data_IF_912998745693
#
_entry.id   IF_912998745693
#
_cell.length_a   1.000
_cell.length_b   1.000
_cell.length_c   1.000
_cell.angle_alpha   90.00
_cell.angle_beta   90.00
_cell.angle_gamma   90.00
#
_symmetry.space_group_name_H-M   'P 1'
#
loop_
_entity.id
_entity.type
_entity.pdbx_description
1 polymer ?
#
# COMPACT_ATOMS: atom_id res chain seq x y z
N UNK A 1 -3.48 -25.33 -6.83
CA UNK A 1 -4.08 -26.34 -6.01
C UNK A 1 -3.19 -27.65 -5.40
N UNK A 2 -2.40 -27.09 -3.55
CA UNK A 2 -1.94 -28.22 -2.82
C UNK A 2 -2.70 -28.60 -1.91
N UNK A 3 -2.37 -30.06 -1.83
CA UNK A 3 -3.44 -30.84 -0.56
C UNK A 3 -2.39 -31.17 0.49
N UNK A 4 -2.71 -30.04 1.93
CA UNK A 4 -2.08 -30.52 3.14
C UNK A 4 -2.35 -31.03 4.08
N UNK A 5 -2.04 -32.43 3.87
CA UNK A 5 -2.13 -33.29 5.37
C UNK A 5 -1.24 -33.49 6.53
N UNK A 6 -0.63 -32.54 6.85
CA UNK A 6 -0.17 -32.44 8.25
C UNK A 6 0.24 -31.10 8.75
N UNK A 7 0.08 -30.78 10.18
CA UNK A 7 0.89 -29.85 10.75
C UNK A 7 1.86 -28.85 10.39
N UNK A 8 2.61 -29.84 10.36
CA UNK A 8 4.30 -29.70 10.35
C UNK A 8 4.68 -29.19 8.89
N UNK A 9 3.63 -30.10 7.56
CA UNK A 9 4.05 -29.67 6.55
C UNK A 9 3.38 -28.31 6.14
N UNK A 10 2.15 -27.67 7.14
CA UNK A 10 1.86 -26.32 6.90
C UNK A 10 2.57 -25.27 7.72
N UNK A 11 3.23 -25.96 8.62
CA UNK A 11 4.45 -24.89 9.44
C UNK A 11 5.43 -24.50 8.66
N UNK A 12 6.21 -25.51 7.68
CA UNK A 12 7.27 -25.44 6.77
C UNK A 12 6.67 -25.28 5.61
N UNK A 13 5.35 -25.67 4.89
CA UNK A 13 5.14 -24.26 3.65
C UNK A 13 4.81 -22.82 3.57
N UNK A 14 4.41 -22.42 5.15
CA UNK A 14 4.29 -20.97 5.56
C UNK A 14 5.77 -20.25 5.82
N UNK A 15 6.18 -20.84 6.50
CA UNK A 15 8.03 -20.80 6.99
C UNK A 15 8.65 -20.18 5.67
N UNK A 16 8.90 -21.14 4.77
CA UNK A 16 9.35 -21.25 3.45
C UNK A 16 8.62 -20.15 2.57
N UNK A 17 7.32 -19.61 2.48
CA UNK A 17 6.33 -18.74 1.29
C UNK A 17 6.52 -19.23 0.51
N UNK A 18 6.17 -20.78 0.59
CA UNK A 18 6.23 -21.45 -0.91
C UNK A 18 4.29 -21.73 -1.26
N UNK A 19 3.55 -21.70 -0.01
CA UNK A 19 2.17 -21.51 -0.49
C UNK A 19 1.42 -20.08 -0.31
N UNK A 20 0.12 -19.77 -0.48
CA UNK A 20 -0.65 -18.81 -0.37
C UNK A 20 -1.57 -19.28 0.14
N UNK A 21 -2.73 -18.76 1.01
CA UNK A 21 -3.84 -19.81 1.46
C UNK A 21 -5.14 -18.47 0.70
N UNK A 22 -6.20 -19.35 0.36
CA UNK A 22 -7.11 -18.42 -0.38
C UNK A 22 -8.37 -18.63 0.04
N UNK A 23 -9.30 -18.11 0.48
CA UNK A 23 -10.71 -18.27 0.25
C UNK A 23 -11.66 -18.35 -1.02
N UNK A 24 -11.93 -19.72 -1.20
CA UNK A 24 -12.60 -19.83 -2.46
C UNK A 24 -13.69 -19.08 -3.19
N UNK A 25 -14.37 -18.48 -2.11
CA UNK A 25 -14.97 -17.63 -2.42
C UNK A 25 -14.52 -15.89 -2.64
N UNK A 26 -13.54 -15.87 -1.83
CA UNK A 26 -13.00 -14.02 -1.96
C UNK A 26 -11.17 -14.51 -2.39
N UNK A 27 -10.82 -14.74 -3.49
CA UNK A 27 -9.23 -15.09 -4.07
C UNK A 27 -8.49 -13.61 -3.88
N UNK A 28 -9.30 -12.56 -3.70
CA UNK A 28 -8.33 -11.31 -3.43
C UNK A 28 -8.05 -11.48 -1.89
N UNK A 29 -8.53 -11.47 -0.91
CA UNK A 29 -8.76 -11.62 0.24
C UNK A 29 -7.58 -12.60 0.94
N UNK A 30 -5.97 -12.64 1.01
CA UNK A 30 -5.27 -13.69 2.13
C UNK A 30 -5.45 -13.66 3.62
N UNK A 31 -6.28 -14.53 3.69
CA UNK A 31 -6.70 -15.10 4.93
C UNK A 31 -5.19 -15.11 6.20
N UNK A 32 -4.84 -14.15 7.32
CA UNK A 32 -4.37 -14.41 8.22
C UNK A 32 -4.30 -15.62 8.75
N UNK A 33 -2.87 -16.32 8.73
CA UNK A 33 -2.90 -17.31 9.29
C UNK A 33 -2.42 -16.88 11.06
N UNK A 34 -3.50 -16.86 11.69
CA UNK A 34 -3.42 -16.72 13.47
C UNK A 34 -2.98 -18.16 13.99
N UNK A 35 -3.50 -19.20 13.13
CA UNK A 35 -3.55 -20.46 14.38
C UNK A 35 -3.04 -21.22 13.03
N UNK A 36 -2.53 -22.48 13.24
CA UNK A 36 -2.22 -23.52 12.47
C UNK A 36 -2.89 -24.64 12.57
N UNK A 37 -3.17 -24.93 13.78
CA UNK A 37 -4.40 -26.36 14.13
C UNK A 37 -5.63 -25.23 13.57
N UNK A 38 -6.36 -24.15 13.45
CA UNK A 38 -7.82 -23.65 12.75
C UNK A 38 -7.31 -23.65 11.74
N UNK A 39 -6.14 -22.98 10.64
CA UNK A 39 -5.88 -23.06 9.21
C UNK A 39 -6.18 -24.55 8.81
N UNK A 40 -5.10 -25.42 9.36
CA UNK A 40 -5.36 -26.97 9.02
C UNK A 40 -6.41 -27.47 8.74
N UNK A 41 -8.37 -27.26 9.53
CA UNK A 41 -9.31 -27.74 9.98
C UNK A 41 -9.76 -27.11 8.57
N UNK A 42 -9.71 -25.84 8.73
CA UNK A 42 -10.23 -25.05 7.48
C UNK A 42 -9.78 -25.24 6.22
N UNK A 43 -8.35 -25.78 5.56
CA UNK A 43 -8.03 -26.65 4.39
C UNK A 43 -8.81 -27.77 4.75
N UNK A 44 -9.05 -28.82 5.71
CA UNK A 44 -9.79 -29.80 5.50
C UNK A 44 -11.37 -29.93 5.18
N UNK A 45 -11.57 -28.90 5.93
CA UNK A 45 -13.32 -27.75 5.35
C UNK A 45 -13.64 -28.25 3.88
N UNK A 46 -12.41 -27.34 3.26
CA UNK A 46 -12.37 -26.83 2.46
C UNK A 46 -12.99 -25.15 2.10
N UNK A 47 -12.74 -24.76 3.13
CA UNK A 47 -12.89 -22.81 3.49
C UNK A 47 -11.92 -22.94 2.71
N UNK A 48 -10.40 -23.14 3.15
CA UNK A 48 -9.64 -22.27 2.37
C UNK A 48 -9.20 -23.30 1.21
N UNK A 49 -8.12 -22.78 0.78
CA UNK A 49 -7.37 -23.93 -0.20
C UNK A 49 -6.05 -22.85 -0.29
N UNK A 50 -5.05 -24.38 -0.50
CA UNK A 50 -3.78 -24.00 -0.21
C UNK A 50 -2.83 -23.92 -1.92
N UNK A 51 -2.54 -22.63 -2.74
CA UNK A 51 -2.03 -22.35 -3.53
C UNK A 51 -0.02 -22.18 -3.61
N UNK A 52 0.37 -22.88 -4.55
CA UNK A 52 1.84 -22.72 -4.91
C UNK A 52 1.86 -21.39 -5.11
N UNK A 53 2.81 -20.74 -4.35
CA UNK A 53 3.32 -19.31 -4.98
C UNK A 53 4.40 -19.78 -6.20
N UNK A 54 3.99 -19.16 -7.41
CA UNK A 54 4.63 -18.79 -8.53
C UNK A 54 6.00 -18.32 -8.66
N UNK A 55 6.91 -19.44 -9.37
CA UNK A 55 8.29 -18.88 -9.39
C UNK A 55 8.86 -18.45 -10.53
N UNK A 56 9.15 -17.01 -10.99
CA UNK A 56 9.82 -16.93 -12.22
C UNK A 56 10.88 -16.67 -11.84
N UNK A 57 11.98 -16.88 -13.09
CA UNK A 57 13.28 -16.47 -13.77
C UNK A 57 13.82 -15.11 -13.64
N UNK A 58 12.74 -14.46 -14.22
CA UNK A 58 13.29 -13.12 -14.60
C UNK A 58 11.84 -12.04 -15.22
N UNK A 59 12.28 -10.95 -15.14
CA UNK A 59 10.80 -9.73 -15.47
C UNK A 59 10.32 -10.49 -16.32
N UNK A 60 10.55 -10.42 -17.49
CA UNK A 60 10.10 -10.88 -18.67
C UNK A 60 8.83 -12.19 -18.71
N UNK A 61 9.15 -12.94 -17.91
CA UNK A 61 8.39 -14.29 -17.76
C UNK A 61 6.88 -13.42 -16.47
N UNK A 62 7.35 -12.87 -15.91
CA UNK A 62 6.24 -11.73 -14.85
C UNK A 62 5.75 -11.34 -15.57
N UNK A 63 6.11 -10.28 -17.08
CA UNK A 63 5.13 -9.24 -17.52
C UNK A 63 4.69 -10.26 -18.46
N UNK A 64 4.85 -11.63 -19.01
CA UNK A 64 3.98 -12.46 -19.55
C UNK A 64 2.73 -12.78 -18.68
N UNK A 65 3.13 -13.24 -17.49
CA UNK A 65 2.38 -13.76 -16.53
C UNK A 65 0.97 -13.29 -16.24
N UNK A 66 1.62 -11.82 -15.90
CA UNK A 66 0.67 -10.21 -15.58
C UNK A 66 -0.11 -9.94 -17.13
N UNK A 67 0.15 -10.00 -18.33
CA UNK A 67 -0.40 -10.14 -19.31
C UNK A 67 -1.49 -10.68 -19.79
N UNK A 68 -1.22 -11.73 -19.48
CA UNK A 68 -2.60 -13.15 -19.64
C UNK A 68 -3.05 -13.07 -18.19
N UNK A 69 -2.90 -12.30 -17.55
CA UNK A 69 -3.94 -12.11 -16.37
C UNK A 69 -4.07 -14.00 -15.30
N UNK A 70 -2.59 -14.36 -15.59
CA UNK A 70 -2.16 -15.55 -14.49
C UNK A 70 -1.89 -14.97 -13.50
N UNK A 71 -1.12 -13.77 -13.00
CA UNK A 71 -1.11 -13.43 -12.37
C UNK A 71 -0.82 -12.16 -11.84
N UNK A 72 -1.89 -11.28 -10.79
CA UNK A 72 -2.16 -9.66 -10.23
C UNK A 72 -0.70 -8.90 -10.00
N UNK A 73 -0.57 -7.84 -10.09
CA UNK A 73 0.36 -7.14 -9.94
C UNK A 73 0.62 -7.10 -8.46
N UNK A 74 0.07 -7.74 -7.36
CA UNK A 74 -0.31 -7.51 -5.82
C UNK A 74 -0.10 -8.85 -5.58
N UNK A 75 -0.42 -10.03 -6.03
CA UNK A 75 0.14 -11.75 -6.20
C UNK A 75 1.57 -11.51 -5.31
N UNK A 76 1.59 -12.62 -4.39
CA UNK A 76 3.10 -13.23 -4.01
C UNK A 76 3.79 -13.88 -4.78
N UNK A 77 4.62 -13.65 -5.45
CA UNK A 77 5.71 -14.61 -6.10
C UNK A 77 7.18 -14.57 -5.45
N UNK A 78 7.58 -15.58 -5.85
CA UNK A 78 9.26 -15.64 -5.90
C UNK A 78 9.88 -15.26 -7.38
N UNK A 79 10.70 -14.41 -7.20
CA UNK A 79 11.09 -13.98 -8.52
C UNK A 79 12.93 -14.03 -8.09
N UNK A 80 13.90 -14.03 -8.96
CA UNK A 80 15.05 -14.00 -9.14
C UNK A 80 15.17 -12.56 -9.21
N UNK A 81 16.50 -12.06 -8.45
CA UNK A 81 16.77 -10.25 -7.96
C UNK A 81 18.01 -10.52 -8.98
N UNK A 82 18.08 -9.86 -9.96
CA UNK A 82 20.05 -9.79 -10.40
C UNK A 82 20.78 -8.38 -9.38
N UNK A 83 21.31 -8.74 -8.71
CA UNK A 83 22.13 -7.54 -8.04
C UNK A 83 23.93 -7.68 -8.05
N UNK A 84 24.10 -6.74 -7.62
CA UNK A 84 25.55 -7.08 -7.37
C UNK A 84 26.20 -7.50 -5.75
N UNK A 85 27.11 -8.14 -5.09
CA UNK A 85 27.55 -8.31 -3.93
C UNK A 85 28.24 -7.41 -2.99
N UNK A 86 29.41 -6.88 -1.96
CA UNK A 86 29.87 -6.25 -1.55
C UNK A 86 31.34 -5.89 -2.83
N UNK A 87 31.68 -7.23 -3.18
CA UNK A 87 32.90 -7.49 -3.66
C UNK A 87 32.17 -6.81 -5.14
N UNK A 88 31.30 -6.65 -5.69
CA UNK A 88 31.23 -6.43 -7.03
C UNK A 88 30.40 -7.69 -8.32
N UNK A 89 30.63 -8.63 -7.49
CA UNK A 89 30.24 -10.24 -8.39
C UNK A 89 28.50 -10.19 -8.37
N UNK A 90 28.23 -10.49 -9.67
CA UNK A 90 26.55 -10.57 -10.33
C UNK A 90 26.34 -11.52 -9.34
N UNK A 91 24.89 -11.56 -8.32
CA UNK A 91 24.36 -12.31 -7.23
C UNK A 91 22.95 -12.44 -8.26
N UNK A 92 22.29 -13.54 -8.18
CA UNK A 92 20.53 -13.48 -8.11
C UNK A 92 19.72 -14.60 -7.09
N UNK A 93 19.58 -13.78 -6.06
CA UNK A 93 19.27 -14.26 -4.99
C UNK A 93 17.67 -14.76 -5.49
N UNK A 94 16.95 -15.59 -4.93
CA UNK A 94 15.69 -15.56 -4.85
C UNK A 94 14.89 -14.92 -3.97
N UNK A 95 13.91 -13.91 -3.81
CA UNK A 95 13.55 -12.91 -3.22
C UNK A 95 11.69 -13.67 -2.81
N UNK A 96 11.03 -13.21 -2.31
CA UNK A 96 9.42 -13.15 -1.63
C UNK A 96 9.10 -11.93 -2.14
N UNK A 97 8.43 -11.85 -3.21
CA UNK A 97 8.07 -10.54 -3.92
C UNK A 97 6.64 -10.27 -4.13
N UNK A 98 6.27 -9.08 -4.89
CA UNK A 98 5.19 -9.03 -5.55
C UNK A 98 5.47 -8.39 -7.21
N UNK A 99 4.92 -8.63 -8.28
CA UNK A 99 5.46 -8.38 -9.46
C UNK A 99 5.39 -6.99 -9.51
N UNK A 100 4.33 -6.09 -8.85
CA UNK A 100 4.43 -4.46 -8.87
C UNK A 100 6.04 -4.28 -8.33
N UNK A 101 6.48 -4.91 -7.05
CA UNK A 101 7.77 -4.29 -6.91
C UNK A 101 8.97 -4.89 -7.49
N UNK A 102 9.04 -5.94 -8.30
CA UNK A 102 10.01 -6.51 -9.63
C UNK A 102 9.58 -5.07 -10.84
N UNK A 103 9.23 -4.88 -11.07
CA UNK A 103 9.24 -3.57 -12.07
C UNK A 103 9.98 -2.32 -11.38
N UNK A 104 9.52 -2.04 -9.95
CA UNK A 104 9.95 -0.96 -8.94
C UNK A 104 11.71 -1.38 -8.91
N UNK A 105 12.22 -2.69 -9.04
CA UNK A 105 13.27 -3.50 -8.48
C UNK A 105 14.00 -3.06 -10.10
N UNK A 106 13.20 -3.22 -10.94
CA UNK A 106 14.50 -3.24 -12.82
C UNK A 106 14.91 -1.73 -12.87
N UNK A 107 14.14 -0.83 -12.44
CA UNK A 107 14.75 0.59 -12.12
C UNK A 107 15.58 1.35 -11.26
N UNK A 108 16.13 0.08 -10.39
CA UNK A 108 16.66 0.52 -8.92
C UNK A 108 18.09 0.20 -9.67
N UNK A 109 18.78 1.32 -9.46
CA UNK A 109 20.91 1.58 -9.47
C UNK A 109 20.86 -0.14 -9.06
N UNK A 110 22.13 -0.66 -9.84
CA UNK A 110 22.33 -2.11 -9.15
C UNK A 110 23.71 -1.72 -8.67
N UNK A 111 23.55 -1.41 -6.96
CA UNK A 111 24.85 -0.98 -6.33
C UNK A 111 24.46 -1.96 -4.95
N UNK A 112 25.50 -2.28 -4.28
CA UNK A 112 25.60 -2.98 -3.03
C UNK A 112 25.05 -2.31 -1.80
N UNK A 113 24.75 -0.88 -1.49
CA UNK A 113 24.50 0.00 -0.94
C UNK A 113 22.96 -0.24 -1.30
N UNK A 114 22.30 -0.12 -2.31
CA UNK A 114 20.67 -0.18 -2.77
C UNK A 114 20.01 -1.47 -2.87
N UNK A 115 20.37 -2.01 -1.24
CA UNK A 115 19.67 -3.11 -1.31
C UNK A 115 17.60 -3.43 -1.82
N UNK A 116 17.73 -4.43 -2.24
CA UNK A 116 16.12 -5.10 -2.45
C UNK A 116 15.33 -4.59 -1.26
N UNK A 117 15.67 -4.67 0.12
CA UNK A 117 14.68 -4.85 1.02
C UNK A 117 14.12 -3.53 0.87
N UNK A 118 15.10 -2.29 0.34
CA UNK A 118 14.48 -0.83 1.10
C UNK A 118 12.90 -0.93 -0.37
N UNK A 119 12.79 -1.76 -0.84
CA UNK A 119 11.84 -1.51 -2.16
C UNK A 119 10.58 -2.96 -1.77
N UNK A 120 11.02 -3.72 -1.28
CA UNK A 120 10.45 -5.17 -1.05
C UNK A 120 9.57 -4.71 0.64
N UNK A 121 8.95 -3.57 0.86
CA UNK A 121 8.01 -3.53 1.90
C UNK A 121 6.99 -2.30 1.13
N UNK A 122 5.69 -1.87 2.19
CA UNK A 122 4.70 -1.24 1.59
C UNK A 122 5.25 0.40 1.20
N UNK A 123 5.18 1.15 0.08
CA UNK A 123 6.01 2.58 0.13
C UNK A 123 4.59 3.22 -0.33
N UNK A 124 5.06 3.99 1.06
CA UNK A 124 3.75 5.18 0.75
C UNK A 124 4.57 6.27 0.18
N UNK A 125 4.28 7.33 0.16
CA UNK A 125 5.05 8.87 -0.20
C UNK A 125 6.02 9.18 0.50
N UNK A 126 6.44 9.00 1.61
CA UNK A 126 7.37 9.03 2.44
C UNK A 126 8.35 8.06 2.30
N UNK A 127 7.87 6.65 2.13
CA UNK A 127 9.15 5.92 1.93
C UNK A 127 9.71 5.60 0.36
N UNK A 128 8.60 6.04 -0.50
CA UNK A 128 9.87 6.45 -1.63
C UNK A 128 10.35 7.94 -1.58
N UNK A 129 10.24 8.88 -0.83
CA UNK A 129 11.10 9.78 -0.58
C UNK A 129 12.73 9.56 -0.18
N UNK A 130 12.23 8.13 1.16
CA UNK A 130 13.30 7.79 1.29
C UNK A 130 14.71 6.90 0.55
N UNK A 131 13.74 6.09 -0.32
CA UNK A 131 14.51 5.36 -1.17
C UNK A 131 15.53 6.73 -2.39
N UNK A 132 14.58 7.92 -2.27
CA UNK A 132 15.24 8.26 -3.11
C UNK A 132 16.61 9.01 -2.41
N UNK A 133 16.25 9.73 -1.53
CA UNK A 133 17.18 9.76 -0.82
C UNK A 133 18.77 8.62 -0.68
N UNK A 134 18.70 7.08 -0.39
CA UNK A 134 19.26 5.91 0.11
C UNK A 134 19.89 6.35 -1.87
N UNK A 135 19.51 6.27 -2.89
CA UNK A 135 20.11 6.14 -3.76
C UNK A 135 20.76 7.36 -3.98
N UNK A 136 20.29 8.60 -3.80
CA UNK A 136 21.17 10.29 -3.93
C UNK A 136 22.28 9.72 -3.41
N UNK A 137 22.35 9.25 -2.10
CA UNK A 137 23.23 9.13 -0.93
C UNK A 137 24.64 8.20 -1.45
N UNK A 138 24.38 7.27 -1.94
CA UNK A 138 25.12 6.04 -2.67
C UNK A 138 25.31 5.70 -3.95
N UNK A 139 24.44 6.21 -5.15
CA UNK A 139 24.54 6.22 -6.19
C UNK A 139 24.96 7.66 -7.01
N UNK A 140 24.53 8.72 -6.04
CA UNK A 140 25.13 10.51 -6.55
C UNK A 140 23.75 10.80 -7.68
N UNK A 141 24.19 12.22 -7.77
CA UNK A 141 22.58 12.56 -8.46
C UNK A 141 22.32 12.28 -9.87
N UNK A 142 23.37 11.87 -10.82
CA UNK A 142 23.43 11.43 -11.93
C UNK A 142 22.65 10.20 -11.81
N UNK A 143 22.54 8.89 -10.97
CA UNK A 143 21.93 7.89 -11.10
C UNK A 143 20.76 8.39 -10.52
N UNK A 144 20.63 9.30 -9.38
CA UNK A 144 19.14 9.70 -9.17
C UNK A 144 18.21 10.19 -9.76
N UNK A 145 18.70 10.77 -10.89
CA UNK A 145 18.11 11.95 -11.67
C UNK A 145 17.64 10.64 -12.83
N UNK A 146 18.02 9.92 -13.37
CA UNK A 146 18.12 8.84 -14.01
C UNK A 146 16.85 8.05 -13.68
N UNK A 147 17.01 7.21 -12.04
CA UNK A 147 16.12 6.93 -11.34
C UNK A 147 14.95 7.18 -11.27
N UNK A 148 15.09 8.66 -11.02
CA UNK A 148 13.61 9.43 -10.84
C UNK A 148 12.88 9.80 -12.28
N UNK A 149 13.81 9.79 -13.34
CA UNK A 149 12.66 9.63 -15.05
C UNK A 149 12.10 8.65 -14.70
N UNK A 150 12.68 7.33 -14.48
CA UNK A 150 12.31 6.20 -15.05
C UNK A 150 11.31 5.90 -14.28
N UNK A 151 11.31 5.91 -12.63
CA UNK A 151 9.72 5.90 -11.81
C UNK A 151 9.01 7.09 -12.10
N UNK A 152 8.63 8.17 -12.62
CA UNK A 152 8.30 8.76 -13.41
C UNK A 152 7.36 7.95 -14.47
N UNK A 153 7.76 7.77 -15.34
CA UNK A 153 7.58 6.95 -16.99
C UNK A 153 6.74 5.78 -16.35
N UNK A 154 7.58 5.08 -15.87
CA UNK A 154 6.62 3.47 -14.89
C UNK A 154 5.33 4.26 -14.28
N UNK A 155 5.48 5.15 -13.26
CA UNK A 155 4.04 5.22 -12.83
C UNK A 155 3.15 6.08 -14.16
N UNK A 156 3.09 7.14 -14.72
CA UNK A 156 2.73 7.60 -15.63
C UNK A 156 2.29 5.99 -16.54
N UNK A 157 2.80 5.38 -16.70
CA UNK A 157 2.70 3.92 -17.44
C UNK A 157 1.36 3.35 -16.75
N UNK A 158 1.81 3.01 -15.62
CA UNK A 158 0.99 1.64 -15.08
C UNK A 158 -0.61 2.48 -14.91
N UNK A 159 -0.57 4.05 -14.29
CA UNK A 159 -1.79 4.50 -14.02
C UNK A 159 -2.51 4.74 -15.64
N UNK A 160 -1.92 4.60 -16.83
CA UNK A 160 -2.38 4.77 -17.99
C UNK A 160 -3.37 3.29 -18.32
N UNK A 161 -2.36 2.31 -17.62
CA UNK A 161 -2.96 0.86 -18.23
C UNK A 161 -4.09 0.60 -16.81
N UNK A 162 -3.58 1.09 -15.42
CA UNK A 162 -5.14 1.01 -14.95
C UNK A 162 -6.27 1.65 -15.37
N UNK A 163 -6.19 2.63 -15.83
CA UNK A 163 -7.94 3.43 -16.48
C UNK A 163 -8.39 4.04 -15.52
N UNK A 164 -7.71 4.08 -14.16
CA UNK A 164 -8.69 5.00 -12.99
C UNK A 164 -8.80 6.10 -13.21
N UNK A 165 -10.23 6.15 -13.16
CA UNK A 165 -11.07 8.17 -13.55
C UNK A 165 -11.75 8.37 -12.18
N UNK A 166 -11.61 9.76 -11.83
CA UNK A 166 -12.39 10.03 -10.59
C UNK A 166 -13.22 11.67 -10.81
N UNK A 167 -14.45 11.58 -10.64
CA UNK A 167 -15.29 12.70 -10.98
C UNK A 167 -15.52 13.27 -9.44
N UNK A 168 -16.23 14.72 -9.63
CA UNK A 168 -16.77 15.16 -8.25
C UNK A 168 -17.93 14.03 -7.80
N UNK A 169 -18.53 13.45 -8.60
CA UNK A 169 -19.41 12.65 -7.88
C UNK A 169 -19.29 11.64 -6.69
N UNK A 170 -17.52 11.40 -7.41
CA UNK A 170 -16.97 9.98 -6.30
C UNK A 170 -16.92 10.42 -5.30
N UNK A 171 -16.71 11.92 -4.98
CA UNK A 171 -16.47 12.18 -3.63
C UNK A 171 -17.77 12.52 -2.63
N UNK A 172 -17.56 11.28 -2.06
CA UNK A 172 -19.56 11.20 -1.30
C UNK A 172 -19.14 12.13 -0.14
N UNK A 173 -20.14 12.97 -0.13
CA UNK A 173 -20.44 13.83 1.39
C UNK A 173 -20.63 13.27 2.57
N UNK A 174 -20.04 12.87 3.62
CA UNK A 174 -20.49 12.32 4.82
C UNK A 174 -21.93 13.19 5.74
N UNK A 175 -22.60 11.94 6.03
CA UNK A 175 -23.57 12.32 6.77
C UNK A 175 -23.65 13.76 7.75
N UNK A 176 -22.17 12.93 8.83
CA UNK A 176 -21.92 13.50 9.79
C UNK A 176 -21.45 15.06 9.82
N UNK A 177 -21.05 15.62 8.35
CA UNK A 177 -20.80 16.67 8.19
C UNK A 177 -21.29 18.05 8.68
N UNK A 178 -22.99 17.98 8.36
CA UNK A 178 -24.01 18.51 9.23
C UNK A 178 -23.54 18.95 10.70
N UNK A 179 -23.70 17.85 11.37
CA UNK A 179 -23.13 17.66 13.00
C UNK A 179 -21.79 18.50 13.46
N UNK A 180 -21.07 18.16 12.59
CA UNK A 180 -19.57 19.16 12.43
C UNK A 180 -19.40 20.23 12.43
N UNK A 181 -20.34 20.78 11.70
CA UNK A 181 -20.60 21.85 11.36
C UNK A 181 -21.23 22.23 12.16
N UNK A 182 -21.94 22.09 12.59
CA UNK A 182 -22.79 22.82 13.97
C UNK A 182 -22.24 22.79 15.04
N UNK A 183 -21.40 22.16 15.63
CA UNK A 183 -20.48 21.60 16.54
C UNK A 183 -19.35 23.02 16.32
N UNK A 184 -18.72 23.32 15.43
CA UNK A 184 -17.84 24.33 15.42
C UNK A 184 -18.56 25.95 15.44
N UNK A 185 -20.20 26.13 14.59
CA UNK A 185 -20.52 27.02 15.03
C UNK A 185 -20.90 27.57 16.08
N UNK A 186 -21.41 26.44 17.54
CA UNK A 186 -21.48 26.78 18.63
C UNK A 186 -20.25 27.05 19.31
N UNK A 187 -18.88 26.15 18.84
CA UNK A 187 -17.91 26.79 19.66
C UNK A 187 -17.38 28.63 19.19
N UNK A 188 -17.53 29.01 17.64
CA UNK A 188 -17.14 29.95 17.22
C UNK A 188 -18.61 30.74 18.19
N UNK A 189 -19.62 30.85 18.20
CA UNK A 189 -20.71 31.78 18.85
C UNK A 189 -19.92 31.65 20.70
N UNK A 190 -19.71 30.90 21.17
CA UNK A 190 -19.06 30.78 22.98
C UNK A 190 -18.21 31.90 22.24
N UNK A 191 -17.10 31.45 21.26
CA UNK A 191 -15.73 32.66 21.37
C UNK A 191 -16.58 34.15 21.07
N UNK A 192 -17.66 34.38 20.47
CA UNK A 192 -17.94 35.65 19.76
C UNK A 192 -18.57 36.38 21.56
N UNK A 193 -19.47 35.59 22.12
CA UNK A 193 -19.98 35.52 23.53
C UNK A 193 -18.56 36.33 24.52
N UNK A 194 -17.58 35.61 24.82
CA UNK A 194 -16.58 35.51 25.73
C UNK A 194 -15.70 37.33 24.92
N UNK A 195 -15.78 37.56 23.74
CA UNK A 195 -15.13 38.44 23.10
C UNK A 195 -15.88 39.90 23.49
N UNK A 196 -17.60 39.34 23.13
CA UNK A 196 -18.59 40.54 24.09
C UNK A 196 -18.48 40.95 25.81
N UNK A 197 -18.30 39.18 26.49
CA UNK A 197 -18.11 39.73 27.82
C UNK A 197 -16.31 40.65 28.34
N UNK A 198 -16.07 40.84 26.97
CA UNK A 198 -14.57 41.39 27.52
C UNK A 198 -13.54 40.36 27.73
N UNK A 199 -13.45 39.12 28.07
CA UNK A 199 -12.91 38.20 28.31
C UNK A 199 -11.54 38.23 27.58
N UNK A 200 -11.97 38.24 26.25
CA UNK A 200 -10.60 37.94 24.92
C UNK A 200 -10.85 38.90 23.93
N UNK A 201 -9.39 39.22 23.82
CA UNK A 201 -9.31 40.52 22.85
C UNK A 201 -9.57 40.24 21.50
N UNK A 202 -9.97 40.90 20.63
CA UNK A 202 -10.28 40.83 18.99
C UNK A 202 -9.45 40.08 18.50
N UNK A 203 -8.17 39.98 18.68
CA UNK A 203 -7.08 38.94 17.88
C UNK A 203 -6.87 37.45 18.50
N UNK A 204 -7.42 37.67 19.50
CA UNK A 204 -7.33 36.26 20.22
C UNK A 204 -8.82 35.30 19.43
N UNK A 205 -9.41 36.15 19.93
CA UNK A 205 -10.96 35.84 18.87
C UNK A 205 -10.93 35.61 17.48
N UNK A 206 -10.73 36.20 16.45
CA UNK A 206 -9.65 36.07 15.37
C UNK A 206 -8.82 34.73 15.46
N UNK A 207 -7.89 34.64 16.05
CA UNK A 207 -7.65 33.06 16.18
C UNK A 207 -8.11 32.41 16.49
N UNK A 208 -8.72 31.84 17.58
CA UNK A 208 -9.63 30.87 18.06
C UNK A 208 -10.59 30.34 16.96
N UNK A 209 -11.26 31.31 16.12
CA UNK A 209 -12.29 31.31 15.48
C UNK A 209 -11.84 30.33 13.68
N UNK A 210 -10.48 30.67 14.07
CA UNK A 210 -9.81 30.24 12.55
C UNK A 210 -8.80 28.79 12.77
N UNK A 211 -8.77 28.67 14.21
CA UNK A 211 -8.59 27.31 14.64
C UNK A 211 -9.65 26.27 14.24
N UNK A 212 -10.54 26.68 14.88
CA UNK A 212 -11.78 26.05 15.22
C UNK A 212 -12.60 25.63 13.67
N UNK A 213 -12.27 26.59 12.44
CA UNK A 213 -12.25 26.33 11.66
C UNK A 213 -11.68 25.28 10.25
N UNK A 214 -10.44 25.04 10.98
CA UNK A 214 -9.34 24.30 10.19
C UNK A 214 -9.55 23.13 10.78
N UNK A 215 -9.25 22.83 12.54
CA UNK A 215 -10.04 21.57 12.97
C UNK A 215 -11.14 20.79 12.32
N UNK A 216 -12.33 21.68 12.23
CA UNK A 216 -13.75 21.50 11.51
C UNK A 216 -13.61 20.61 10.13
N UNK A 217 -12.54 21.48 9.32
CA UNK A 217 -12.32 21.00 7.55
C UNK A 217 -11.04 19.68 7.97
N UNK A 218 -10.24 19.75 8.66
CA UNK A 218 -9.30 18.35 9.00
C UNK A 218 -10.33 17.30 9.22
N UNK A 219 -11.57 17.17 10.35
CA UNK A 219 -12.45 16.53 10.82
C UNK A 219 -13.30 15.92 9.96
N UNK A 220 -14.29 16.71 8.98
CA UNK A 220 -14.61 16.51 7.51
C UNK A 220 -14.35 16.20 6.70
N UNK A 221 -12.62 16.14 6.74
CA UNK A 221 -11.86 15.57 5.17
C UNK A 221 -11.81 14.07 6.00
N UNK A 222 -11.20 13.85 7.11
CA UNK A 222 -10.77 12.28 7.58
C UNK A 222 -12.48 11.61 7.85
N UNK A 223 -13.48 11.72 8.17
CA UNK A 223 -14.74 11.38 7.71
C UNK A 223 -15.20 11.40 6.29
N UNK A 224 -15.20 11.93 5.70
CA UNK A 224 -14.88 11.93 3.75
C UNK A 224 -13.72 10.82 3.85
N UNK A 225 -12.92 10.45 3.70
CA UNK A 225 -11.84 9.57 3.71
C UNK A 225 -12.23 8.07 4.48
N UNK A 226 -12.81 7.76 5.35
CA UNK A 226 -13.28 6.62 6.18
C UNK A 226 -14.21 6.18 5.57
N UNK A 227 -15.28 7.15 5.24
CA UNK A 227 -16.39 6.95 4.13
C UNK A 227 -16.29 6.15 3.01
N UNK A 228 -14.98 7.14 2.01
CA UNK A 228 -14.54 6.47 0.46
C UNK A 228 -13.79 5.03 0.94
N UNK A 229 -12.98 4.76 2.24
CA UNK A 229 -12.66 3.79 2.32
C UNK A 229 -13.39 2.55 2.63
N UNK A 230 -14.56 2.99 3.39
CA UNK A 230 -15.29 1.60 3.83
C UNK A 230 -15.93 1.07 2.60
N UNK A 231 -16.31 0.03 2.15
CA UNK A 231 -17.06 -0.19 0.94
C UNK A 231 -18.00 -1.06 2.06
N UNK A 232 -19.57 -0.43 1.82
CA UNK A 232 -20.69 -0.98 2.59
C UNK A 232 -21.44 -1.81 1.26
N UNK A 233 -20.56 -3.27 0.75
CA UNK A 233 -20.64 -4.10 -0.43
C UNK A 233 -19.57 -4.74 -1.29
N UNK A 234 -18.48 -4.36 -0.99
CA UNK A 234 -17.23 -5.10 -1.32
C UNK A 234 -16.14 -4.79 -2.38
N UNK A 235 -16.94 -3.84 -2.44
CA UNK A 235 -15.77 -2.69 -4.06
C UNK A 235 -15.29 -1.59 -3.26
N UNK A 236 -14.42 -1.79 -3.04
CA UNK A 236 -13.23 -0.62 -2.87
C UNK A 236 -13.32 0.11 -3.50
N UNK A 237 -13.98 1.49 -3.70
CA UNK A 237 -13.63 2.62 -4.48
C UNK A 237 -11.99 2.87 -4.49
N UNK A 238 -11.14 2.74 -5.15
CA UNK A 238 -9.67 2.54 -5.11
C UNK A 238 -8.96 4.43 -5.45
#
# INVERSE_FOLDING_TARGET
>A
EIEITSKDMLEAALEDHDIVLRDPKNLSAEPAAQDSAKTLKALKSGSLKAYRVPRFSNIGEIEHAIATNAVSLNARIKARYNTVDEEGNPISPVVVTTPGRMYLAEILPRSPDVPFSLINRLLTKREITQVIDEVYRHCGQKETCIFADRMMAMGFGQAAKAGISFGKDDLVIPDSKHGLIAEAQDMVKQYEQQYLDGLITKGEKYNKVVDVWSACTDEVADEMMKVMSSSEGGEVNA
#
